data_IF_524291699801
#
_entry.id   IF_524291699801
#
_cell.length_a   1.000
_cell.length_b   1.000
_cell.length_c   1.000
_cell.angle_alpha   90.00
_cell.angle_beta   90.00
_cell.angle_gamma   90.00
#
_symmetry.space_group_name_H-M   'P 1'
#
loop_
_entity.id
_entity.type
_entity.pdbx_description
1 polymer ?
#
# COMPACT_ATOMS: atom_id res chain seq x y z
N UNK A 1 -7.77 24.03 4.07
CA UNK A 1 -7.64 23.24 3.06
C UNK A 1 -8.25 23.34 1.62
N UNK A 2 -7.49 22.44 0.45
CA UNK A 2 -7.58 22.79 -1.09
C UNK A 2 -7.13 21.03 -1.63
N UNK A 3 -7.97 20.14 -2.34
CA UNK A 3 -7.42 19.25 -3.05
C UNK A 3 -8.16 19.77 -4.65
N UNK A 4 -7.52 19.52 -5.36
CA UNK A 4 -8.04 19.46 -6.98
C UNK A 4 -7.38 18.51 -7.18
N UNK A 5 -8.09 17.67 -8.40
CA UNK A 5 -7.52 16.54 -9.46
C UNK A 5 -8.26 16.95 -10.97
N UNK A 6 -7.19 16.87 -11.84
CA UNK A 6 -7.57 16.77 -13.38
C UNK A 6 -7.37 16.13 -13.99
N UNK A 7 -8.80 16.19 -15.01
CA UNK A 7 -7.93 14.93 -16.23
C UNK A 7 -7.72 15.40 -17.32
N UNK A 8 -6.81 15.39 -18.21
CA UNK A 8 -6.27 16.03 -19.23
C UNK A 8 -6.79 14.87 -20.56
N UNK A 9 -7.89 14.87 -21.10
CA UNK A 9 -8.63 13.22 -21.42
C UNK A 9 -8.59 12.51 -20.94
N UNK A 10 -8.43 11.04 -21.53
CA UNK A 10 -8.58 10.14 -21.12
C UNK A 10 -7.15 9.94 -20.29
N UNK A 11 -5.60 9.81 -20.66
CA UNK A 11 -4.95 9.71 -20.22
C UNK A 11 -3.54 9.92 -19.20
N UNK A 12 -4.35 11.34 -19.01
CA UNK A 12 -3.27 11.56 -18.24
C UNK A 12 -4.11 12.93 -16.94
N UNK A 13 -3.52 12.54 -15.62
CA UNK A 13 -4.25 13.27 -14.44
C UNK A 13 -3.16 13.98 -13.75
N UNK A 14 -3.15 15.43 -13.71
CA UNK A 14 -2.55 15.98 -12.35
C UNK A 14 -3.14 16.37 -11.03
N UNK A 15 -3.07 16.15 -10.17
CA UNK A 15 -3.76 16.39 -8.56
C UNK A 15 -2.59 17.75 -8.01
N UNK A 16 -3.10 18.36 -7.17
CA UNK A 16 -2.59 19.00 -6.47
C UNK A 16 -3.30 18.95 -4.65
N UNK A 17 -2.27 18.77 -3.54
CA UNK A 17 -3.42 18.94 -2.32
C UNK A 17 -2.67 20.36 -1.72
N UNK A 18 -3.39 20.91 -1.03
CA UNK A 18 -2.72 21.90 0.45
C UNK A 18 -3.73 22.30 1.36
N UNK A 19 -2.85 21.60 2.56
CA UNK A 19 -3.59 22.25 3.70
C UNK A 19 -2.81 23.15 4.47
N UNK A 20 -3.34 24.31 5.09
CA UNK A 20 -2.38 24.76 6.10
C UNK A 20 -3.62 24.94 7.58
N UNK A 21 -3.31 25.12 8.25
CA UNK A 21 -4.49 24.91 9.21
C UNK A 21 -3.31 25.60 10.85
N UNK A 22 -3.61 26.96 10.77
CA UNK A 22 -2.75 27.38 12.36
C UNK A 22 -4.23 26.99 13.75
N UNK A 23 -2.97 26.76 14.62
CA UNK A 23 -3.94 26.37 15.97
C UNK A 23 -3.05 26.93 16.76
N UNK A 24 -3.29 27.53 18.02
CA UNK A 24 -2.73 27.74 18.94
C UNK A 24 -1.73 26.64 19.25
N UNK A 25 -0.47 26.37 19.30
CA UNK A 25 0.43 25.79 19.90
C UNK A 25 0.63 24.39 18.55
N UNK A 26 0.01 24.45 17.55
CA UNK A 26 -0.15 23.28 16.78
C UNK A 26 -0.55 23.81 15.52
N UNK A 27 0.40 24.09 14.56
CA UNK A 27 0.07 24.45 13.04
C UNK A 27 0.46 23.12 12.09
N UNK A 28 -0.08 23.11 11.46
CA UNK A 28 -0.27 22.07 10.21
C UNK A 28 0.17 22.55 8.79
N UNK A 29 0.83 21.84 7.96
CA UNK A 29 1.14 22.19 6.33
C UNK A 29 1.08 20.96 6.04
N UNK A 30 0.03 20.62 4.49
CA UNK A 30 0.57 19.81 3.97
C UNK A 30 0.98 20.42 2.50
N UNK A 31 1.80 20.28 2.03
CA UNK A 31 1.70 20.35 0.19
C UNK A 31 1.79 18.92 -1.08
N UNK A 32 1.39 18.72 -1.86
CA UNK A 32 1.30 17.66 -2.62
C UNK A 32 0.96 17.49 -3.93
N UNK A 33 1.53 16.46 -4.55
CA UNK A 33 1.34 16.61 -6.34
C UNK A 33 1.26 15.39 -6.42
N UNK A 34 -0.05 14.92 -7.67
CA UNK A 34 -0.28 13.99 -8.25
C UNK A 34 -0.16 13.55 -9.58
N UNK A 35 0.81 12.53 -10.02
CA UNK A 35 0.32 12.10 -11.46
C UNK A 35 0.47 11.27 -12.19
N UNK A 36 -0.77 10.78 -12.86
CA UNK A 36 -1.40 9.53 -13.27
C UNK A 36 -1.33 9.62 -14.47
N UNK A 37 -0.55 8.70 -15.15
CA UNK A 37 -0.86 8.47 -16.16
C UNK A 37 -1.13 6.83 -16.82
N UNK A 38 -2.26 6.66 -17.63
CA UNK A 38 -3.50 5.83 -17.78
C UNK A 38 -3.44 5.12 -19.14
N UNK A 39 -3.05 4.38 -19.60
CA UNK A 39 -3.75 3.68 -21.11
C UNK A 39 -4.56 2.35 -20.97
N UNK A 40 -5.35 2.27 -19.44
CA UNK A 40 -6.45 1.05 -19.60
C UNK A 40 -6.91 1.65 -18.21
N UNK A 41 -7.95 0.90 -17.82
CA UNK A 41 -8.50 1.03 -16.31
C UNK A 41 -7.50 0.09 -15.30
N UNK A 42 -7.10 -0.87 -15.65
CA UNK A 42 -5.97 -1.85 -15.46
C UNK A 42 -4.32 -1.86 -16.02
N UNK A 43 -3.98 -0.43 -16.67
CA UNK A 43 -3.07 -0.45 -16.98
C UNK A 43 -2.43 1.27 -16.57
N UNK A 44 -1.44 1.86 -15.83
CA UNK A 44 -1.12 2.85 -15.29
C UNK A 44 -0.19 3.23 -14.36
N UNK A 45 0.25 4.34 -14.45
CA UNK A 45 1.42 4.62 -13.39
C UNK A 45 1.21 5.83 -12.54
N UNK A 46 1.61 5.84 -11.56
CA UNK A 46 1.06 7.01 -10.86
C UNK A 46 2.41 7.47 -9.55
N UNK A 47 2.22 8.90 -9.65
CA UNK A 47 3.67 9.38 -8.62
C UNK A 47 2.78 10.39 -8.01
N UNK A 48 3.36 10.01 -6.54
CA UNK A 48 2.99 11.34 -5.68
C UNK A 48 3.75 11.68 -4.99
N UNK A 49 3.77 13.23 -4.64
CA UNK A 49 5.29 13.72 -3.62
C UNK A 49 4.39 14.75 -2.86
N UNK A 50 4.58 14.42 -1.56
CA UNK A 50 3.89 15.34 -0.69
C UNK A 50 5.19 15.87 0.48
N UNK A 51 4.83 17.29 1.33
CA UNK A 51 5.56 17.68 1.73
C UNK A 51 5.32 17.84 3.36
N UNK A 52 5.03 17.74 4.21
CA UNK A 52 4.85 18.30 5.39
C UNK A 52 5.11 19.02 6.66
N UNK A 53 4.92 19.59 6.83
CA UNK A 53 5.88 20.72 8.19
C UNK A 53 4.67 20.78 9.85
N UNK A 54 4.70 20.12 10.19
CA UNK A 54 3.89 20.09 11.74
C UNK A 54 4.83 20.56 13.09
N UNK A 55 4.17 21.71 13.94
CA UNK A 55 4.53 21.36 14.81
C UNK A 55 3.69 20.98 16.22
N UNK A 56 4.02 20.00 17.01
CA UNK A 56 3.11 18.91 17.58
C UNK A 56 3.76 19.16 18.89
N UNK A 57 2.61 19.24 19.38
CA UNK A 57 2.14 19.02 20.91
C UNK A 57 2.51 18.03 21.48
N UNK A 58 3.06 17.58 22.44
CA UNK A 58 2.85 16.02 23.13
C UNK A 58 1.44 15.83 23.50
N UNK A 59 1.86 14.70 22.75
CA UNK A 59 0.34 13.41 23.08
C UNK A 59 0.51 12.33 24.11
N UNK A 60 -0.51 12.34 25.12
CA UNK A 60 -0.79 11.64 25.98
C UNK A 60 -1.60 10.53 26.16
N UNK A 61 -1.20 9.03 26.14
CA UNK A 61 -1.81 8.11 25.82
C UNK A 61 -2.37 7.17 27.14
N UNK A 62 -3.74 7.10 27.54
CA UNK A 62 -3.65 6.07 28.42
C UNK A 62 -4.37 4.76 28.32
N UNK A 63 -3.81 3.95 28.66
CA UNK A 63 -4.30 2.66 28.23
C UNK A 63 -4.85 1.58 29.80
N UNK A 64 -4.63 2.79 30.82
CA UNK A 64 -5.69 1.86 32.28
C UNK A 64 -6.92 2.83 32.71
N UNK A 65 -7.32 3.99 32.05
CA UNK A 65 -8.39 4.56 32.10
C UNK A 65 -7.94 5.95 32.74
N UNK A 66 -6.55 6.05 32.59
CA UNK A 66 -6.65 7.95 33.35
C UNK A 66 -5.88 7.71 33.65
N UNK A 67 -4.81 6.65 35.08
CA UNK A 67 -4.59 6.00 36.14
C UNK A 67 -3.03 6.86 35.77
N UNK A 68 -2.01 6.42 34.53
CA UNK A 68 -1.17 6.79 34.21
C UNK A 68 -1.41 7.51 32.43
N UNK A 69 -0.34 8.17 32.06
CA UNK A 69 0.08 9.04 30.75
C UNK A 69 0.93 8.60 30.24
N UNK A 70 1.35 7.74 29.35
CA UNK A 70 2.62 7.66 28.17
C UNK A 70 2.50 8.94 26.98
N UNK A 71 3.50 9.77 26.70
CA UNK A 71 3.65 10.18 25.70
C UNK A 71 4.32 9.48 24.51
N UNK A 72 2.82 9.60 23.09
CA UNK A 72 3.06 8.54 22.07
C UNK A 72 4.35 8.90 21.14
N UNK A 73 3.89 10.32 20.70
CA UNK A 73 4.72 10.95 20.34
C UNK A 73 6.36 11.32 21.02
N UNK A 74 7.17 10.89 19.89
CA UNK A 74 8.72 10.60 20.54
C UNK A 74 9.53 12.05 20.79
N UNK A 75 9.07 13.15 19.77
CA UNK A 75 9.56 14.50 19.42
C UNK A 75 8.29 15.14 19.45
N UNK A 76 8.74 16.33 20.90
CA UNK A 76 7.71 17.59 20.52
C UNK A 76 8.81 18.63 19.75
N UNK A 77 7.90 19.58 19.16
CA UNK A 77 8.62 20.76 18.34
C UNK A 77 8.42 20.45 17.07
N UNK A 78 8.42 21.47 16.06
CA UNK A 78 8.43 21.35 14.37
C UNK A 78 8.86 19.93 13.71
N UNK A 79 8.37 19.46 13.53
CA UNK A 79 8.69 18.69 12.60
C UNK A 79 8.36 18.48 10.83
N UNK A 80 9.51 18.40 10.15
CA UNK A 80 9.36 18.21 8.68
C UNK A 80 9.84 17.07 7.86
N UNK A 81 8.96 16.55 6.77
CA UNK A 81 9.13 15.36 6.29
C UNK A 81 8.40 15.64 5.01
N UNK A 82 9.10 14.65 3.47
CA UNK A 82 8.74 14.38 2.77
C UNK A 82 7.90 12.82 2.54
N UNK A 83 7.16 12.21 1.39
CA UNK A 83 6.55 11.34 1.19
C UNK A 83 6.68 11.47 -0.04
N UNK A 84 7.12 10.06 -0.61
CA UNK A 84 7.03 9.97 -2.09
C UNK A 84 6.35 8.61 -2.44
N UNK A 85 5.79 7.97 -3.65
CA UNK A 85 5.31 6.94 -3.81
C UNK A 85 5.41 6.89 -4.95
N UNK A 86 5.40 5.63 -5.78
CA UNK A 86 5.44 5.62 -7.20
C UNK A 86 4.84 3.59 -7.53
N UNK A 87 4.01 3.50 -8.00
CA UNK A 87 2.76 2.63 -8.38
C UNK A 87 2.77 2.41 -10.01
N UNK A 88 2.98 1.49 -10.57
CA UNK A 88 2.73 0.96 -11.91
C UNK A 88 2.03 -0.23 -11.98
N UNK A 89 0.80 -0.24 -13.03
CA UNK A 89 0.17 -1.40 -13.37
C UNK A 89 0.18 -1.87 -14.47
N UNK A 90 0.41 -2.97 -15.01
CA UNK A 90 0.10 -3.30 -16.48
C UNK A 90 -1.07 -4.67 -16.68
N UNK A 91 -2.19 -4.43 -17.34
CA UNK A 91 -2.99 -5.50 -17.80
C UNK A 91 -2.68 -5.87 -18.82
N UNK A 92 -2.19 -7.12 -18.80
CA UNK A 92 -1.67 -7.27 -20.36
C UNK A 92 -2.56 -7.98 -21.42
N UNK A 93 -3.72 -7.85 -21.42
CA UNK A 93 -5.27 -7.91 -22.03
C UNK A 93 -5.54 -6.48 -22.70
N UNK A 94 -5.29 -5.69 -21.75
CA UNK A 94 -5.59 -4.21 -22.43
C UNK A 94 -4.27 -4.13 -23.42
N UNK A 95 -3.48 -4.07 -23.09
CA UNK A 95 -2.25 -3.90 -23.96
C UNK A 95 -2.12 -4.57 -25.21
N UNK A 96 -3.21 -5.57 -25.30
CA UNK A 96 -2.94 -6.75 -25.84
C UNK A 96 -1.82 -7.89 -26.34
N UNK A 97 -1.27 -7.70 -24.97
CA UNK A 97 -0.11 -8.70 -25.26
C UNK A 97 -0.57 -10.62 -24.88
N UNK A 98 -1.81 -10.66 -24.14
CA UNK A 98 -2.27 -12.36 -24.51
C UNK A 98 -3.64 -11.76 -24.56
N UNK A 99 -4.13 -13.00 -24.86
CA UNK A 99 -5.92 -13.00 -24.78
C UNK A 99 -6.16 -13.37 -23.06
N UNK A 100 -5.18 -14.05 -22.19
CA UNK A 100 -5.89 -14.36 -21.03
C UNK A 100 -5.38 -13.03 -20.06
N UNK A 101 -6.25 -13.02 -19.00
CA UNK A 101 -6.38 -11.83 -17.84
C UNK A 101 -5.26 -12.17 -16.87
N UNK A 102 -4.10 -11.24 -17.57
CA UNK A 102 -3.30 -10.74 -16.64
C UNK A 102 -2.51 -9.86 -16.22
N UNK A 103 -2.45 -9.51 -15.20
CA UNK A 103 -1.87 -8.14 -14.66
C UNK A 103 -0.41 -8.28 -13.77
N UNK A 104 0.69 -7.45 -13.60
CA UNK A 104 1.57 -7.28 -13.39
C UNK A 104 1.71 -5.72 -12.35
N UNK A 105 2.27 -5.66 -11.49
CA UNK A 105 1.98 -4.47 -10.29
C UNK A 105 3.39 -4.51 -10.11
N UNK A 106 3.74 -2.84 -9.73
CA UNK A 106 5.30 -2.66 -8.70
C UNK A 106 4.82 -1.40 -8.39
N UNK A 107 5.52 -1.36 -6.64
CA UNK A 107 5.18 -0.10 -5.95
C UNK A 107 6.57 0.31 -5.46
N UNK A 108 6.93 1.44 -5.21
CA UNK A 108 7.93 1.84 -4.23
C UNK A 108 7.32 3.12 -3.10
N UNK A 109 7.42 3.03 -2.25
CA UNK A 109 6.89 4.09 -0.81
C UNK A 109 8.36 4.49 -0.38
N UNK A 110 8.83 5.85 -0.15
CA UNK A 110 9.33 6.76 0.80
C UNK A 110 8.97 7.43 1.55
N UNK A 111 8.77 7.10 2.98
CA UNK A 111 8.26 8.06 3.71
C UNK A 111 9.68 8.90 5.13
N UNK A 112 9.65 9.96 4.93
CA UNK A 112 10.63 10.69 5.81
C UNK A 112 10.20 10.57 7.61
N UNK A 113 10.95 10.74 8.37
CA UNK A 113 10.58 10.22 10.20
C UNK A 113 9.50 11.54 10.31
N UNK A 114 9.93 12.99 10.00
CA UNK A 114 9.42 13.81 9.93
C UNK A 114 7.68 13.99 9.30
N UNK A 115 7.64 13.54 8.55
CA UNK A 115 6.35 13.47 7.80
C UNK A 115 5.13 12.65 8.43
N UNK A 116 4.24 13.78 8.38
CA UNK A 116 2.79 13.49 9.62
C UNK A 116 1.63 13.82 8.43
N UNK A 117 0.66 12.65 8.72
CA UNK A 117 -1.06 12.96 7.87
C UNK A 117 -1.66 13.09 8.84
N UNK A 118 -2.55 14.23 9.29
CA UNK A 118 -3.67 14.54 10.42
C UNK A 118 -2.79 14.51 12.11
N UNK A 119 -1.66 14.99 12.14
CA UNK A 119 -0.74 14.82 13.64
C UNK A 119 -0.43 13.72 13.84
N UNK A 120 -0.47 12.67 12.86
CA UNK A 120 0.33 11.16 12.67
C UNK A 120 1.83 11.25 12.37
N UNK A 121 2.55 10.94 13.23
CA UNK A 121 3.46 10.81 12.69
C UNK A 121 4.14 9.12 13.03
N UNK A 122 5.16 8.48 12.45
CA UNK A 122 6.08 7.43 12.63
C UNK A 122 6.53 7.48 13.68
N UNK A 123 7.64 8.75 13.45
CA UNK A 123 8.85 9.04 14.09
C UNK A 123 10.07 8.12 13.49
N UNK A 124 9.93 7.53 12.83
CA UNK A 124 11.03 6.26 11.56
C UNK A 124 10.75 6.42 9.88
N UNK A 125 11.81 6.18 9.91
CA UNK A 125 11.79 6.81 8.26
C UNK A 125 11.46 5.07 7.68
N UNK A 126 10.49 5.01 7.09
CA UNK A 126 9.84 3.92 6.22
C UNK A 126 9.92 3.92 4.63
N UNK A 127 10.63 2.24 4.08
CA UNK A 127 10.95 2.49 2.83
C UNK A 127 9.97 0.58 2.47
N UNK A 128 9.72 0.96 1.75
CA UNK A 128 8.49 -0.06 1.09
C UNK A 128 8.53 -0.60 -0.55
N UNK A 129 8.84 -1.49 -0.76
CA UNK A 129 8.40 -1.49 -1.92
C UNK A 129 8.04 -3.42 -2.41
N UNK A 130 7.82 -3.59 -3.50
CA UNK A 130 7.23 -4.82 -4.24
C UNK A 130 6.63 -4.63 -5.16
N UNK A 131 6.58 -6.07 -5.61
CA UNK A 131 5.10 -6.46 -6.86
C UNK A 131 4.45 -7.72 -6.93
N UNK A 132 3.62 -7.51 -7.64
CA UNK A 132 2.56 -8.61 -7.77
C UNK A 132 2.07 -9.05 -9.46
N UNK A 133 2.22 -10.33 -9.62
CA UNK A 133 1.57 -10.94 -10.53
C UNK A 133 0.46 -11.66 -10.10
N UNK A 134 -0.93 -10.93 -10.85
CA UNK A 134 -2.11 -11.86 -10.93
C UNK A 134 -2.61 -12.45 -11.95
N UNK A 135 -2.89 -13.62 -12.51
CA UNK A 135 -3.63 -14.17 -13.59
C UNK A 135 -3.80 -15.46 -14.03
N UNK A 136 -4.69 -15.56 -14.86
CA UNK A 136 -5.39 -16.61 -15.02
C UNK A 136 -4.88 -17.80 -15.82
N UNK A 137 -4.10 -18.60 -15.40
CA UNK A 137 -3.59 -19.79 -16.04
C UNK A 137 -3.77 -20.62 -17.14
N UNK A 138 -5.23 -20.92 -16.19
CA UNK A 138 -6.09 -21.53 -17.69
C UNK A 138 -7.51 -21.13 -17.35
N UNK A 139 -8.70 -21.44 -18.44
CA UNK A 139 -10.05 -21.23 -17.31
C UNK A 139 -10.65 -21.28 -16.11
N UNK A 140 -9.80 -22.19 -15.72
CA UNK A 140 -10.17 -23.01 -14.30
C UNK A 140 -9.19 -22.88 -12.94
N UNK A 141 -8.16 -21.76 -13.31
CA UNK A 141 -6.95 -21.60 -12.67
C UNK A 141 -6.29 -20.53 -12.37
N UNK A 142 -6.52 -20.08 -11.34
CA UNK A 142 -6.10 -18.82 -11.09
C UNK A 142 -4.95 -18.40 -10.16
N UNK A 143 -3.45 -17.92 -10.39
CA UNK A 143 -1.81 -17.47 -9.49
C UNK A 143 -2.05 -16.00 -9.11
N UNK A 144 -1.65 -16.35 -7.69
CA UNK A 144 -1.18 -14.97 -7.38
C UNK A 144 0.24 -14.71 -6.72
N UNK A 145 0.91 -13.84 -7.27
CA UNK A 145 2.57 -14.06 -6.79
C UNK A 145 2.27 -12.39 -6.09
N UNK A 146 2.73 -12.38 -4.89
CA UNK A 146 3.47 -11.18 -4.08
C UNK A 146 4.78 -11.25 -3.70
N UNK A 147 5.22 -10.14 -3.81
CA UNK A 147 6.90 -9.98 -3.22
C UNK A 147 6.55 -8.64 -2.72
N UNK A 148 6.91 -7.96 -1.08
CA UNK A 148 7.04 -7.56 -0.38
C UNK A 148 7.97 -7.16 0.35
N UNK A 149 8.74 -5.79 0.37
CA UNK A 149 9.77 -5.66 1.23
C UNK A 149 10.04 -4.24 2.17
N UNK A 150 9.44 -4.52 3.56
CA UNK A 150 9.32 -2.92 4.11
C UNK A 150 10.14 -2.54 5.12
N UNK A 151 10.85 -1.19 5.02
CA UNK A 151 11.79 -1.05 6.31
C UNK A 151 11.30 0.20 6.53
N UNK A 152 11.27 -0.11 8.45
CA UNK A 152 10.86 0.85 9.37
C UNK A 152 12.00 1.06 10.29
N UNK A 153 13.10 2.25 10.30
CA UNK A 153 14.41 2.82 10.89
C UNK A 153 15.00 1.31 10.39
N UNK A 154 15.35 0.89 11.60
CA UNK A 154 16.35 -0.33 11.68
C UNK A 154 15.85 -1.53 11.78
N UNK A 155 14.37 -1.88 11.07
CA UNK A 155 13.55 -3.10 11.12
C UNK A 155 13.16 -3.25 9.72
N UNK A 156 13.32 -4.32 8.91
CA UNK A 156 13.21 -4.72 7.85
C UNK A 156 12.52 -6.35 8.17
N UNK A 157 11.52 -6.02 6.87
CA UNK A 157 10.52 -7.51 6.76
C UNK A 157 10.42 -7.54 5.42
N UNK A 158 10.85 -8.76 5.05
CA UNK A 158 10.34 -9.46 3.93
C UNK A 158 9.49 -10.65 3.42
N UNK A 159 8.17 -10.64 2.76
CA UNK A 159 6.91 -11.46 2.66
C UNK A 159 7.39 -11.65 1.12
N UNK A 160 6.89 -12.67 0.63
CA UNK A 160 7.22 -13.70 -0.23
C UNK A 160 5.66 -14.37 -0.10
N UNK A 161 4.77 -14.54 -1.18
CA UNK A 161 3.49 -14.89 -1.15
C UNK A 161 3.11 -15.92 -2.73
N UNK A 162 3.21 -16.95 -2.64
CA UNK A 162 2.36 -17.36 -3.96
C UNK A 162 1.06 -18.15 -3.74
N UNK A 163 0.00 -17.84 -4.23
CA UNK A 163 -1.63 -18.65 -4.27
C UNK A 163 -1.93 -18.80 -5.75
N UNK A 164 -2.21 -20.38 -5.59
CA UNK A 164 -2.80 -20.76 -6.56
C UNK A 164 -4.82 -21.36 -6.08
N UNK A 165 -5.23 -21.12 -7.01
CA UNK A 165 -6.83 -21.68 -6.75
C UNK A 165 -6.53 -22.34 -8.01
N UNK A 166 -7.38 -23.27 -7.94
CA UNK A 166 -8.00 -24.43 -9.13
C UNK A 166 -9.54 -24.57 -9.09
N UNK A 167 -10.24 -24.15 -9.71
CA UNK A 167 -11.84 -24.58 -9.73
C UNK A 167 -11.63 -25.85 -10.14
N UNK A 168 -12.59 -26.99 -9.87
CA UNK A 168 -12.77 -28.24 -10.21
C UNK A 168 -13.90 -27.97 -11.20
N UNK A 169 -15.31 -27.67 -10.52
CA UNK A 169 -16.54 -27.57 -11.22
C UNK A 169 -17.15 -26.03 -10.73
N UNK A 170 -18.32 -25.99 -11.40
CA UNK A 170 -18.79 -25.00 -10.83
C UNK A 170 -19.10 -24.44 -9.21
N UNK A 171 -18.95 -26.06 -8.42
CA UNK A 171 -19.08 -25.86 -6.68
C UNK A 171 -17.80 -26.14 -6.28
N UNK A 172 -17.08 -26.87 -6.68
CA UNK A 172 -15.88 -26.98 -5.99
C UNK A 172 -14.69 -26.67 -6.43
N UNK A 173 -13.48 -25.74 -5.52
CA UNK A 173 -12.78 -25.54 -5.88
C UNK A 173 -11.36 -25.57 -4.46
N UNK A 174 -10.35 -25.90 -5.02
CA UNK A 174 -8.93 -26.30 -4.15
C UNK A 174 -8.03 -24.80 -4.46
N UNK A 175 -7.53 -24.46 -3.23
CA UNK A 175 -6.40 -23.25 -3.37
C UNK A 175 -5.76 -23.71 -2.21
N UNK A 176 -4.19 -23.54 -2.75
CA UNK A 176 -2.74 -23.63 -1.92
C UNK A 176 -2.46 -22.06 -1.79
N UNK A 177 -1.94 -21.77 -0.69
CA UNK A 177 -0.99 -20.91 -0.37
C UNK A 177 0.47 -21.36 0.55
N UNK A 178 1.54 -20.56 -0.56
CA UNK A 178 3.13 -20.66 -0.06
C UNK A 178 3.09 -19.31 0.68
N UNK A 179 3.61 -19.25 1.73
CA UNK A 179 4.26 -17.86 2.41
C UNK A 179 5.56 -17.56 2.97
N UNK A 180 6.29 -17.09 2.85
CA UNK A 180 7.27 -16.97 3.45
C UNK A 180 7.68 -15.33 3.79
N UNK A 181 7.80 -15.25 5.45
CA UNK A 181 8.44 -14.04 6.36
C UNK A 181 10.01 -13.98 6.51
N UNK A 182 10.40 -12.79 6.01
CA UNK A 182 11.77 -13.08 6.90
C UNK A 182 11.72 -11.64 7.17
N UNK A 183 12.07 -11.78 8.54
CA UNK A 183 12.52 -10.43 9.90
C UNK A 183 14.15 -10.40 10.01
N UNK A 184 14.87 -9.51 9.86
CA UNK A 184 16.00 -9.72 10.14
C UNK A 184 16.41 -9.60 11.51
N UNK A 185 15.60 -9.94 12.46
CA UNK A 185 16.00 -10.43 13.74
C UNK A 185 15.60 -11.68 13.55
N UNK A 186 15.15 -12.34 12.99
CA UNK A 186 14.24 -13.42 13.31
C UNK A 186 14.57 -14.11 12.11
N UNK A 187 15.03 -15.75 12.10
CA UNK A 187 14.98 -16.94 10.80
C UNK A 187 14.02 -16.97 10.28
N UNK A 188 13.37 -16.72 8.95
CA UNK A 188 12.39 -16.50 8.14
C UNK A 188 11.45 -18.04 8.49
N UNK A 189 10.16 -17.73 8.39
CA UNK A 189 9.11 -18.64 8.85
C UNK A 189 8.33 -18.85 7.54
N UNK A 190 8.06 -20.49 7.06
CA UNK A 190 7.92 -20.72 6.01
C UNK A 190 6.46 -21.52 6.37
N UNK A 191 5.56 -21.00 5.63
CA UNK A 191 3.90 -20.93 5.93
C UNK A 191 3.26 -21.69 4.68
N UNK A 192 2.93 -23.13 4.37
CA UNK A 192 1.87 -23.38 4.05
C UNK A 192 0.45 -24.00 3.94
N UNK A 193 -0.68 -22.93 3.15
CA UNK A 193 -2.03 -23.69 3.81
C UNK A 193 -2.85 -23.94 2.76
N UNK A 194 -3.36 -25.23 2.35
CA UNK A 194 -3.84 -26.43 1.66
C UNK A 194 -5.74 -25.68 2.15
N UNK A 195 -6.15 -25.13 1.37
CA UNK A 195 -8.06 -24.94 1.50
C UNK A 195 -8.62 -25.54 0.04
N UNK A 196 -9.71 -26.43 1.04
CA UNK A 196 -10.77 -26.40 -0.14
C UNK A 196 -12.14 -26.22 0.80
N UNK A 197 -12.95 -25.22 -0.57
CA UNK A 197 -14.12 -24.83 -0.59
C UNK A 197 -15.56 -25.32 -1.76
N UNK A 198 -15.93 -25.83 -0.84
CA UNK A 198 -17.34 -26.20 -2.08
C UNK A 198 -18.60 -24.97 -1.15
N UNK A 199 -19.00 -24.31 -2.66
CA UNK A 199 -20.51 -23.72 -2.69
C UNK A 199 -21.45 -24.88 -2.98
N UNK A 200 -22.90 -24.35 -2.02
CA UNK A 200 -23.70 -24.93 -1.64
C UNK A 200 -24.72 -24.63 -2.91
N UNK A 201 -24.81 -23.66 -3.48
CA UNK A 201 -25.40 -22.80 -4.65
C UNK A 201 -24.63 -22.55 -5.52
N UNK A 202 -24.70 -22.49 -7.16
CA UNK A 202 -23.89 -22.16 -8.01
C UNK A 202 -23.88 -20.99 -8.25
N UNK A 203 -23.16 -20.51 -8.48
CA UNK A 203 -22.97 -18.34 -9.00
C UNK A 203 -23.54 -18.13 -9.81
N UNK A 204 -24.79 -17.37 -9.81
CA UNK A 204 -25.36 -16.66 -10.91
C UNK A 204 -24.24 -15.95 -11.31
N UNK A 205 -24.98 -16.56 -12.84
CA UNK A 205 -24.23 -15.45 -14.09
C UNK A 205 -24.49 -14.20 -14.30
#
# INVERSE_FOLDING_TARGET
GFRGKHWFGDHVAMGATWVDENRAGDDYMLKGLDLTLQAGRGTYLKVEQSHTRATSAPIFFSDNGGLSFTQTNPTVGVREGDARSVEARANFKELGWTGLDWSAGAWWRNVDAGYSVGRFDTGVDIQEHGAEVLGQFAPNVNVHGRYTRAERGAEALTQTQLTGEWRINDHDSVAAELRRIDEERTSGDVTGTLAYGRQAFPRRR
#
